data_IF_781293130584
#
_entry.id   IF_781293130584
#
_cell.length_a   1.000
_cell.length_b   1.000
_cell.length_c   1.000
_cell.angle_alpha   90.00
_cell.angle_beta   90.00
_cell.angle_gamma   90.00
#
_symmetry.space_group_name_H-M   'P 1'
#
loop_
_entity.id
_entity.type
_entity.pdbx_description
1 polymer ?
#
# COMPACT_ATOMS: atom_id res chain seq x y z
N UNK A 1 -69.86 -20.21 -22.06
CA UNK A 1 -69.24 -21.26 -21.20
C UNK A 1 -67.64 -21.32 -21.59
N UNK A 2 -66.62 -20.73 -20.89
CA UNK A 2 -64.91 -20.69 -21.27
C UNK A 2 -64.14 -20.56 -19.89
N UNK A 3 -63.90 -21.62 -19.86
CA UNK A 3 -63.25 -21.47 -18.46
C UNK A 3 -61.97 -21.03 -18.49
N UNK A 4 -61.47 -20.12 -18.02
CA UNK A 4 -60.37 -19.55 -17.96
C UNK A 4 -59.24 -20.42 -16.06
N UNK A 5 -58.92 -21.83 -17.09
CA UNK A 5 -57.73 -22.71 -15.69
C UNK A 5 -56.67 -21.91 -15.55
N UNK A 6 -56.84 -20.79 -14.51
CA UNK A 6 -55.96 -20.21 -13.40
C UNK A 6 -55.37 -21.26 -13.11
N UNK A 7 -54.06 -21.51 -13.59
CA UNK A 7 -53.09 -22.70 -12.84
C UNK A 7 -51.95 -22.08 -12.02
N UNK A 8 -52.46 -21.83 -10.52
CA UNK A 8 -51.70 -21.91 -9.50
C UNK A 8 -50.70 -22.56 -9.49
N UNK A 9 -49.31 -21.50 -9.53
CA UNK A 9 -48.00 -21.76 -9.38
C UNK A 9 -47.80 -22.26 -7.77
N UNK A 10 -47.89 -23.37 -8.38
CA UNK A 10 -47.64 -24.02 -6.16
C UNK A 10 -45.93 -23.22 -5.88
N UNK A 11 -45.87 -22.28 -4.78
CA UNK A 11 -45.34 -21.59 -4.04
C UNK A 11 -44.19 -22.99 -4.10
N UNK A 12 -42.52 -23.34 -3.88
CA UNK A 12 -41.90 -24.02 -3.91
C UNK A 12 -41.39 -23.61 -2.37
N UNK A 13 -40.93 -24.78 -1.40
CA UNK A 13 -40.68 -24.52 -0.17
C UNK A 13 -39.36 -23.99 0.02
N UNK A 14 -38.94 -23.46 1.00
CA UNK A 14 -37.97 -22.40 1.15
C UNK A 14 -36.25 -23.63 1.11
N UNK A 15 -36.62 -24.44 1.59
CA UNK A 15 -35.87 -25.77 1.17
C UNK A 15 -35.94 -25.79 -0.52
N UNK A 16 -36.86 -26.09 -0.75
CA UNK A 16 -36.57 -26.56 -2.60
C UNK A 16 -35.97 -25.67 -3.06
N UNK A 17 -36.39 -24.04 -2.66
CA UNK A 17 -35.85 -23.05 -3.51
C UNK A 17 -33.83 -23.08 -2.86
N UNK A 18 -33.50 -23.54 -1.88
CA UNK A 18 -32.24 -23.56 -1.80
C UNK A 18 -31.67 -24.73 -2.50
N UNK A 19 -32.10 -25.85 -2.82
CA UNK A 19 -31.69 -26.95 -3.16
C UNK A 19 -31.26 -26.91 -4.53
N UNK A 20 -32.83 -25.63 -5.25
CA UNK A 20 -32.11 -24.97 -6.81
C UNK A 20 -31.49 -23.96 -6.95
N UNK A 21 -31.17 -22.85 -5.86
CA UNK A 21 -29.99 -22.42 -5.84
C UNK A 21 -29.18 -23.36 -5.76
N UNK A 22 -28.40 -24.29 -5.07
CA UNK A 22 -27.27 -24.96 -5.07
C UNK A 22 -27.11 -25.66 -6.29
N UNK A 23 -28.36 -26.36 -7.10
CA UNK A 23 -28.28 -27.27 -8.35
C UNK A 23 -27.62 -25.72 -9.15
N UNK A 24 -28.22 -24.84 -9.55
CA UNK A 24 -27.99 -23.55 -10.32
C UNK A 24 -27.02 -23.14 -9.87
N UNK A 25 -25.80 -23.11 -9.42
CA UNK A 25 -24.33 -22.31 -8.41
C UNK A 25 -23.72 -23.69 -8.57
N UNK A 26 -24.45 -24.88 -8.71
CA UNK A 26 -23.13 -26.14 -9.00
C UNK A 26 -22.65 -26.24 -11.30
N UNK A 27 -24.41 -25.36 -11.73
CA UNK A 27 -24.62 -25.85 -12.83
C UNK A 27 -23.46 -24.85 -14.09
N UNK A 28 -23.45 -23.71 -13.21
CA UNK A 28 -22.94 -22.64 -13.90
C UNK A 28 -21.19 -22.53 -13.35
N UNK A 29 -20.51 -23.16 -13.29
CA UNK A 29 -18.30 -23.03 -13.10
C UNK A 29 -18.04 -21.31 -13.84
N UNK A 30 -19.35 -20.61 -13.19
CA UNK A 30 -18.73 -18.55 -14.02
C UNK A 30 -18.63 -17.68 -12.91
N UNK A 31 -17.45 -16.79 -13.46
CA UNK A 31 -17.28 -15.66 -12.84
C UNK A 31 -19.18 -14.73 -12.61
N UNK A 32 -18.75 -14.17 -11.28
CA UNK A 32 -19.58 -13.12 -11.16
C UNK A 32 -21.03 -12.95 -11.98
N UNK A 33 -21.88 -13.05 -12.32
CA UNK A 33 -22.92 -12.92 -12.87
C UNK A 33 -24.04 -12.41 -12.24
N UNK A 34 -24.89 -11.60 -12.76
CA UNK A 34 -25.84 -10.81 -12.47
C UNK A 34 -27.38 -11.58 -11.79
N UNK A 35 -27.52 -12.69 -12.65
CA UNK A 35 -28.49 -13.83 -12.31
C UNK A 35 -28.31 -14.53 -10.98
N UNK A 36 -27.15 -14.53 -10.36
CA UNK A 36 -26.89 -15.45 -9.24
C UNK A 36 -27.54 -14.37 -8.08
N UNK A 37 -27.43 -12.98 -8.36
CA UNK A 37 -27.93 -12.15 -7.27
C UNK A 37 -29.74 -12.01 -7.05
N UNK A 38 -30.14 -12.32 -8.06
CA UNK A 38 -31.67 -12.23 -8.44
C UNK A 38 -32.26 -13.76 -7.72
N UNK A 39 -31.43 -14.73 -7.98
CA UNK A 39 -31.87 -15.98 -7.32
C UNK A 39 -31.60 -15.94 -5.34
N UNK A 40 -30.61 -15.80 -5.49
CA UNK A 40 -30.15 -15.26 -3.95
C UNK A 40 -31.24 -14.14 -3.09
N UNK A 41 -31.44 -13.22 -4.01
CA UNK A 41 -32.64 -12.61 -3.05
C UNK A 41 -33.91 -13.62 -2.95
N UNK A 42 -34.31 -14.66 -3.42
CA UNK A 42 -35.24 -15.67 -3.31
C UNK A 42 -35.30 -16.22 -2.17
N UNK A 43 -34.25 -16.30 -1.04
CA UNK A 43 -33.61 -17.28 -0.31
C UNK A 43 -33.77 -16.55 1.25
N UNK A 44 -34.65 -15.34 0.97
CA UNK A 44 -34.56 -13.77 2.23
C UNK A 44 -35.17 -14.85 3.36
N UNK A 45 -35.38 -16.08 3.22
CA UNK A 45 -35.80 -16.24 5.18
C UNK A 45 -34.79 -16.60 5.87
N UNK A 46 -33.98 -15.94 6.66
CA UNK A 46 -32.87 -16.05 7.45
C UNK A 46 -32.85 -17.83 8.14
N UNK A 47 -33.63 -17.95 8.85
CA UNK A 47 -33.84 -19.17 9.47
C UNK A 47 -33.87 -20.66 8.31
N UNK A 48 -34.10 -20.68 7.65
CA UNK A 48 -33.93 -21.18 6.39
C UNK A 48 -32.54 -21.50 5.87
N UNK A 49 -31.56 -20.22 5.52
CA UNK A 49 -30.17 -20.10 5.03
C UNK A 49 -29.65 -20.75 6.57
N UNK A 50 -29.78 -20.56 7.57
CA UNK A 50 -29.17 -20.93 8.99
C UNK A 50 -29.51 -22.40 9.31
N UNK A 51 -30.92 -22.74 9.10
CA UNK A 51 -30.67 -24.25 9.62
C UNK A 51 -30.36 -25.40 8.23
N UNK A 52 -30.43 -24.93 7.37
CA UNK A 52 -29.48 -25.40 6.42
C UNK A 52 -27.79 -25.56 6.44
N UNK A 53 -26.93 -23.74 6.84
CA UNK A 53 -26.16 -23.81 6.98
C UNK A 53 -25.28 -25.02 8.17
N UNK A 54 -26.09 -24.64 9.47
CA UNK A 54 -25.85 -25.33 10.38
C UNK A 54 -25.89 -26.93 10.46
N UNK A 55 -27.14 -27.37 9.47
CA UNK A 55 -26.76 -28.69 9.40
C UNK A 55 -25.80 -29.36 8.13
N UNK A 56 -25.55 -28.72 6.85
CA UNK A 56 -24.62 -29.13 6.22
C UNK A 56 -23.01 -28.88 6.52
N UNK A 57 -22.44 -27.89 7.66
CA UNK A 57 -21.46 -27.48 7.73
C UNK A 57 -21.34 -28.88 9.57
N UNK A 58 -22.28 -28.96 9.72
CA UNK A 58 -21.94 -29.83 11.33
C UNK A 58 -21.90 -31.63 10.94
N UNK A 59 -22.94 -32.09 9.85
CA UNK A 59 -23.46 -33.33 9.69
C UNK A 59 -23.02 -33.47 8.17
N UNK A 60 -22.17 -32.93 7.44
CA UNK A 60 -21.70 -33.58 5.85
C UNK A 60 -20.53 -34.60 5.91
N UNK A 61 -20.92 -35.17 5.43
CA UNK A 61 -20.25 -36.97 4.91
C UNK A 61 -19.42 -36.98 4.10
N UNK A 62 -19.38 -35.88 3.24
CA UNK A 62 -19.12 -35.87 1.43
C UNK A 62 -18.26 -34.45 1.89
N UNK A 63 -16.95 -34.86 1.32
CA UNK A 63 -16.28 -33.13 1.10
C UNK A 63 -17.16 -32.31 -0.37
N UNK A 64 -17.69 -32.82 -1.17
CA UNK A 64 -18.41 -32.21 -2.46
C UNK A 64 -19.49 -31.21 -1.89
N UNK A 65 -20.38 -32.24 -0.52
CA UNK A 65 -21.40 -31.27 -0.09
C UNK A 65 -20.92 -30.05 0.82
N UNK A 66 -20.18 -30.00 1.17
CA UNK A 66 -19.31 -29.18 2.28
C UNK A 66 -18.87 -28.15 1.47
N UNK A 67 -17.83 -28.64 0.21
CA UNK A 67 -17.38 -27.97 -0.54
C UNK A 67 -18.81 -26.89 -1.54
N UNK A 68 -19.35 -27.51 -1.40
CA UNK A 68 -20.95 -26.55 -2.39
C UNK A 68 -21.74 -25.42 -1.09
N UNK A 69 -21.68 -26.38 -0.11
CA UNK A 69 -22.46 -25.68 1.01
C UNK A 69 -20.94 -24.33 1.42
N UNK A 70 -19.67 -24.37 1.36
CA UNK A 70 -19.06 -23.05 1.69
C UNK A 70 -19.03 -22.34 0.44
N UNK A 71 -19.50 -22.31 -0.81
CA UNK A 71 -19.49 -21.40 -2.33
C UNK A 71 -20.59 -21.07 -2.00
N UNK A 72 -21.97 -21.65 -1.46
CA UNK A 72 -22.88 -20.90 -1.28
C UNK A 72 -22.78 -19.41 -0.48
N UNK A 73 -22.53 -20.29 1.07
CA UNK A 73 -21.72 -19.16 1.95
C UNK A 73 -20.79 -18.02 1.51
N UNK A 74 -20.38 -17.79 0.82
CA UNK A 74 -19.40 -17.23 0.19
C UNK A 74 -20.34 -16.04 -0.69
N UNK A 75 -21.12 -16.92 -1.97
CA UNK A 75 -22.11 -16.02 -2.88
C UNK A 75 -23.08 -14.83 -1.84
N UNK A 76 -23.38 -15.65 -0.90
CA UNK A 76 -24.27 -15.30 0.23
C UNK A 76 -24.03 -14.05 0.48
N UNK A 77 -22.54 -14.42 1.30
CA UNK A 77 -21.45 -13.07 2.47
C UNK A 77 -20.96 -11.80 1.21
N UNK A 78 -20.81 -12.64 0.15
CA UNK A 78 -20.52 -11.06 -0.98
C UNK A 78 -21.62 -10.58 -1.56
N UNK A 79 -23.00 -10.65 -1.60
CA UNK A 79 -24.29 -10.13 -2.21
C UNK A 79 -24.87 -9.40 -0.52
N UNK A 80 -24.84 -9.93 0.58
CA UNK A 80 -25.61 -9.69 1.50
C UNK A 80 -24.72 -9.36 2.84
N UNK A 81 -24.65 -7.91 3.01
CA UNK A 81 -23.90 -7.53 4.25
C UNK A 81 -24.44 -8.25 5.31
N UNK A 82 -25.26 -8.10 5.89
CA UNK A 82 -25.89 -8.54 7.19
C UNK A 82 -26.06 -10.12 7.33
N UNK A 83 -25.55 -11.14 6.09
CA UNK A 83 -25.64 -12.12 5.78
C UNK A 83 -24.51 -12.65 7.27
N UNK A 84 -22.84 -11.58 7.08
CA UNK A 84 -21.81 -12.04 7.47
C UNK A 84 -22.34 -11.93 9.34
N UNK A 85 -23.04 -11.16 9.67
CA UNK A 85 -23.26 -11.05 11.05
C UNK A 85 -23.92 -12.36 12.00
N UNK A 86 -25.11 -12.70 10.63
CA UNK A 86 -26.12 -13.66 10.91
C UNK A 86 -25.31 -15.00 10.53
N UNK A 87 -24.62 -14.89 9.79
CA UNK A 87 -23.33 -16.06 9.66
C UNK A 87 -22.61 -16.44 10.86
N UNK A 88 -22.13 -15.20 11.59
CA UNK A 88 -20.89 -15.62 13.12
C UNK A 88 -21.85 -15.52 14.05
N UNK A 89 -23.37 -15.67 14.36
CA UNK A 89 -23.91 -15.64 15.24
C UNK A 89 -24.52 -17.55 15.23
N UNK A 90 -24.90 -17.63 13.96
CA UNK A 90 -25.07 -19.44 13.63
C UNK A 90 -24.06 -20.43 13.64
N UNK A 91 -23.28 -20.21 12.86
CA UNK A 91 -21.75 -20.86 12.39
C UNK A 91 -21.03 -19.86 13.21
N UNK A 92 -20.69 -20.46 14.58
CA UNK A 92 -19.61 -19.58 15.30
C UNK A 92 -18.37 -19.44 14.83
N UNK A 93 -17.26 -18.15 15.03
CA UNK A 93 -16.36 -18.83 14.59
C UNK A 93 -15.82 -20.01 15.09
N UNK A 94 -15.81 -20.17 16.34
CA UNK A 94 -14.86 -21.70 16.61
C UNK A 94 -15.53 -22.89 15.61
N UNK A 95 -16.64 -22.95 14.83
CA UNK A 95 -17.31 -24.32 13.99
C UNK A 95 -16.38 -24.09 12.74
N UNK A 96 -15.98 -22.76 12.26
CA UNK A 96 -14.87 -22.09 10.91
C UNK A 96 -13.44 -22.77 11.30
N UNK A 97 -13.12 -22.13 12.44
CA UNK A 97 -11.53 -22.44 13.08
C UNK A 97 -11.51 -23.78 12.60
N UNK A 98 -12.34 -25.07 13.20
CA UNK A 98 -12.75 -26.42 13.68
C UNK A 98 -13.01 -27.13 12.07
N UNK A 99 -13.54 -26.66 11.29
CA UNK A 99 -13.27 -26.86 9.38
C UNK A 99 -12.29 -26.87 9.45
N UNK A 100 -11.49 -25.49 9.24
CA UNK A 100 -10.13 -24.99 8.79
C UNK A 100 -9.28 -26.38 9.36
N UNK A 101 -9.24 -26.41 10.64
CA UNK A 101 -8.40 -27.66 11.22
C UNK A 101 -8.60 -29.43 10.75
N UNK A 102 -10.03 -29.28 10.28
CA UNK A 102 -10.55 -30.68 9.76
C UNK A 102 -10.26 -31.18 8.56
N UNK A 103 -10.69 -30.30 7.65
CA UNK A 103 -10.24 -30.59 6.62
C UNK A 103 -8.49 -29.81 5.42
N UNK A 104 -7.40 -29.97 6.86
CA UNK A 104 -6.58 -29.30 6.71
C UNK A 104 -6.12 -29.72 5.50
N UNK A 105 -6.32 -30.62 4.58
CA UNK A 105 -5.23 -31.57 3.60
C UNK A 105 -6.07 -31.15 2.19
N UNK A 106 -7.58 -30.87 2.61
CA UNK A 106 -8.53 -30.61 1.63
C UNK A 106 -7.96 -29.53 0.75
N UNK A 107 -7.73 -29.17 -0.39
CA UNK A 107 -6.81 -27.73 -0.95
C UNK A 107 -8.26 -27.33 -1.38
N UNK A 108 -9.19 -28.05 -1.60
CA UNK A 108 -10.60 -27.33 -2.86
C UNK A 108 -11.34 -26.43 -1.26
N UNK A 109 -11.54 -27.30 0.11
CA UNK A 109 -12.00 -26.85 1.10
C UNK A 109 -11.50 -25.89 1.38
N UNK A 110 -10.23 -26.06 1.76
CA UNK A 110 -9.00 -24.64 2.15
C UNK A 110 -9.57 -23.64 1.03
N UNK A 111 -9.19 -23.46 -0.35
CA UNK A 111 -9.92 -22.73 -0.83
C UNK A 111 -10.57 -21.97 -0.36
N UNK A 112 -11.90 -22.79 -0.78
CA UNK A 112 -12.97 -21.84 -0.08
C UNK A 112 -13.27 -21.33 1.40
N UNK A 113 -13.19 -22.01 2.36
CA UNK A 113 -12.71 -21.77 3.16
C UNK A 113 -12.11 -20.16 3.83
N UNK A 114 -10.92 -19.93 3.14
CA UNK A 114 -10.23 -18.83 3.20
C UNK A 114 -10.99 -17.74 1.97
N UNK A 115 -11.43 -18.13 0.97
CA UNK A 115 -12.16 -17.29 0.23
C UNK A 115 -13.57 -16.74 1.17
N UNK A 116 -14.48 -17.54 1.84
CA UNK A 116 -15.71 -17.14 2.87
C UNK A 116 -14.75 -16.11 3.80
N UNK A 117 -13.93 -16.02 4.47
CA UNK A 117 -13.33 -15.70 5.58
C UNK A 117 -12.70 -14.48 5.22
N UNK A 118 -12.26 -14.53 4.07
CA UNK A 118 -11.57 -12.54 3.14
C UNK A 118 -13.20 -11.93 2.38
N UNK A 119 -14.30 -12.54 2.52
CA UNK A 119 -15.62 -11.72 2.42
C UNK A 119 -16.03 -11.48 3.68
N UNK A 120 -16.25 -12.32 4.88
CA UNK A 120 -16.44 -11.82 5.87
C UNK A 120 -15.70 -11.11 6.85
N UNK A 121 -13.90 -10.58 6.81
CA UNK A 121 -13.60 -10.13 7.18
C UNK A 121 -13.23 -8.61 6.08
N UNK A 122 -14.33 -8.18 5.37
CA UNK A 122 -14.27 -7.21 4.52
C UNK A 122 -15.36 -6.19 5.47
N UNK A 123 -16.40 -6.85 6.49
CA UNK A 123 -16.68 -6.41 7.54
C UNK A 123 -15.96 -5.57 8.76
N UNK A 124 -15.57 -4.64 8.98
CA UNK A 124 -14.96 -4.09 10.16
C UNK A 124 -15.36 -4.73 11.50
N UNK A 125 -17.41 -4.72 11.91
CA UNK A 125 -17.62 -5.36 12.96
C UNK A 125 -16.97 -6.80 13.15
N UNK A 126 -17.40 -7.55 11.94
CA UNK A 126 -16.58 -9.00 12.14
C UNK A 126 -15.46 -9.58 12.11
N UNK A 127 -14.75 -8.82 11.44
CA UNK A 127 -13.29 -8.30 11.63
C UNK A 127 -12.58 -8.93 12.74
N UNK A 128 -13.27 -8.04 14.25
CA UNK A 128 -12.53 -8.29 15.35
C UNK A 128 -13.25 -9.45 15.63
N UNK A 129 -14.11 -9.85 16.10
CA UNK A 129 -15.13 -11.30 16.28
C UNK A 129 -14.58 -12.21 16.06
N UNK A 130 -13.91 -12.58 14.39
CA UNK A 130 -13.39 -13.47 13.49
C UNK A 130 -11.88 -13.43 14.03
N UNK A 131 -11.07 -12.27 14.45
CA UNK A 131 -10.07 -12.85 14.85
C UNK A 131 -9.86 -13.04 16.62
N UNK A 132 -10.54 -12.51 17.43
CA UNK A 132 -11.00 -12.67 18.76
C UNK A 132 -10.83 -13.98 18.66
N UNK A 133 -11.99 -14.62 17.77
CA UNK A 133 -11.78 -16.50 18.34
C UNK A 133 -10.51 -17.38 17.15
N UNK A 134 -9.80 -16.40 16.91
CA UNK A 134 -8.23 -17.27 16.40
C UNK A 134 -8.50 -17.30 15.18
N UNK A 135 -9.73 -16.86 14.30
CA UNK A 135 -9.03 -16.51 12.74
C UNK A 135 -8.23 -16.12 12.19
N UNK A 136 -7.32 -15.37 12.37
CA UNK A 136 -5.79 -15.17 12.42
C UNK A 136 -5.00 -16.20 12.65
N UNK A 137 -5.02 -16.74 13.14
CA UNK A 137 -3.92 -18.08 13.56
C UNK A 137 -4.55 -19.36 12.54
N UNK A 138 -5.38 -18.80 12.69
CA UNK A 138 -6.08 -20.49 11.70
C UNK A 138 -5.83 -20.31 10.06
N UNK A 139 -6.16 -18.63 9.97
CA UNK A 139 -5.07 -18.39 8.46
C UNK A 139 -4.01 -18.77 8.07
N UNK A 140 -2.93 -18.02 8.95
CA UNK A 140 -1.28 -18.89 9.84
C UNK A 140 -1.09 -19.96 9.03
N UNK A 141 -1.85 -20.78 9.59
CA UNK A 141 -1.67 -22.63 10.05
C UNK A 141 -1.99 -23.06 8.31
N UNK A 142 -3.00 -22.43 7.68
CA UNK A 142 -3.29 -22.79 6.72
C UNK A 142 -2.35 -22.65 5.14
N UNK A 143 -1.70 -20.64 5.67
CA UNK A 143 -0.86 -20.41 4.84
C UNK A 143 0.80 -21.31 5.14
N UNK A 144 1.10 -21.66 5.85
CA UNK A 144 2.30 -22.57 5.99
C UNK A 144 1.94 -24.10 5.86
N UNK A 145 1.06 -24.88 6.17
CA UNK A 145 0.63 -26.27 5.61
C UNK A 145 0.83 -26.42 3.59
N UNK A 146 0.64 -25.25 2.85
CA UNK A 146 -0.13 -25.23 1.91
C UNK A 146 0.85 -24.19 0.93
N UNK A 147 1.96 -24.10 1.59
CA UNK A 147 3.00 -22.37 1.52
C UNK A 147 3.82 -23.08 0.10
N UNK A 148 4.11 -24.47 0.00
CA UNK A 148 4.57 -24.88 -1.09
C UNK A 148 3.68 -26.06 -2.12
N UNK A 149 2.84 -26.24 -1.60
CA UNK A 149 1.64 -27.33 -2.78
C UNK A 149 0.65 -27.10 -3.35
N UNK A 150 0.44 -25.44 -3.11
CA UNK A 150 -0.89 -25.06 -3.30
C UNK A 150 -0.71 -23.57 -3.33
N UNK A 151 -0.60 -23.04 -4.09
CA UNK A 151 -0.23 -21.25 -4.86
C UNK A 151 -1.54 -21.02 -4.49
N UNK A 152 -2.93 -21.62 -5.26
CA UNK A 152 -4.09 -20.70 -5.05
C UNK A 152 -4.71 -20.47 -3.60
N UNK A 153 -4.57 -21.22 -3.02
CA UNK A 153 -4.85 -21.83 -1.14
C UNK A 153 -3.84 -20.49 -0.51
N UNK A 154 -2.77 -20.86 -0.96
CA UNK A 154 -2.32 -19.23 -0.40
C UNK A 154 -2.54 -17.83 -0.64
N UNK A 155 -2.73 -17.55 -1.98
CA UNK A 155 -3.20 -16.44 -2.62
C UNK A 155 -4.44 -15.99 -1.53
N UNK A 156 -5.87 -16.92 -2.07
CA UNK A 156 -7.13 -16.89 -0.80
C UNK A 156 -6.18 -16.51 0.76
N UNK A 157 -5.41 -17.19 1.26
CA UNK A 157 -5.16 -17.29 2.81
C UNK A 157 -4.90 -15.93 2.73
N UNK A 158 -3.41 -15.50 1.94
CA UNK A 158 -2.65 -14.31 1.77
C UNK A 158 -4.03 -12.73 2.15
N UNK A 159 -4.82 -13.42 0.93
CA UNK A 159 -5.94 -12.28 0.82
C UNK A 159 -6.74 -12.40 2.57
N UNK A 160 -7.22 -13.31 2.62
CA UNK A 160 -8.10 -13.48 4.10
C UNK A 160 -7.38 -12.59 5.29
N UNK A 161 -5.88 -12.82 5.11
CA UNK A 161 -5.27 -12.77 5.99
C UNK A 161 -4.85 -10.64 5.82
N UNK A 162 -4.82 -10.05 4.33
CA UNK A 162 -4.84 -8.77 4.09
C UNK A 162 -5.92 -8.27 4.66
N UNK A 163 -7.38 -8.68 5.11
CA UNK A 163 -8.29 -8.03 5.62
C UNK A 163 -8.43 -8.41 7.09
N UNK A 164 -8.37 -9.46 7.62
CA UNK A 164 -8.19 -9.48 8.88
C UNK A 164 -6.85 -8.48 10.09
N UNK A 165 -5.87 -8.20 9.28
CA UNK A 165 -4.50 -7.56 9.87
C UNK A 165 -5.16 -6.22 9.81
N UNK A 166 -6.19 -5.97 9.20
CA UNK A 166 -6.63 -4.14 9.47
C UNK A 166 -8.02 -4.12 10.73
N UNK A 167 -7.28 -4.85 11.71
CA UNK A 167 -8.52 -4.63 13.15
C UNK A 167 -7.45 -4.25 14.15
N UNK A 168 -7.54 -4.07 15.60
CA UNK A 168 -7.37 -3.20 16.31
C UNK A 168 -5.64 -3.94 16.85
N UNK A 169 -5.48 -2.93 17.56
CA UNK A 169 -3.53 -3.53 17.61
C UNK A 169 -3.53 -4.58 18.73
N UNK A 170 -4.28 -5.17 19.61
CA UNK A 170 -4.08 -6.64 19.56
C UNK A 170 -3.87 -8.04 18.48
N UNK A 171 -5.37 -7.49 17.49
CA UNK A 171 -5.04 -8.49 16.86
C UNK A 171 -3.90 -8.35 15.93
N UNK A 172 -3.36 -7.59 15.50
CA UNK A 172 -2.23 -7.27 14.91
C UNK A 172 -0.89 -7.79 16.03
N UNK A 173 -0.48 -7.88 17.20
CA UNK A 173 -0.05 -7.96 18.21
C UNK A 173 0.24 -9.81 17.94
N UNK A 174 -1.23 -10.42 18.09
CA UNK A 174 -1.99 -11.82 18.13
C UNK A 174 -1.56 -12.65 17.07
N UNK A 175 -1.45 -11.73 15.62
CA UNK A 175 -1.21 -12.30 14.11
C UNK A 175 0.51 -12.46 14.41
N UNK A 176 0.62 -11.40 14.60
CA UNK A 176 2.86 -11.16 14.89
C UNK A 176 3.34 -12.23 15.79
N UNK A 177 2.71 -12.57 16.87
CA UNK A 177 3.00 -13.27 17.61
C UNK A 177 3.13 -15.14 17.23
N UNK A 178 2.07 -15.32 15.98
CA UNK A 178 1.43 -16.02 15.20
C UNK A 178 2.78 -16.44 14.37
N UNK A 179 3.39 -15.31 14.14
CA UNK A 179 4.31 -15.83 12.93
C UNK A 179 3.95 -15.02 11.61
N UNK A 180 3.06 -14.41 11.96
CA UNK A 180 2.60 -13.50 10.50
C UNK A 180 3.12 -12.74 9.61
N UNK A 181 4.08 -11.94 10.22
CA UNK A 181 4.99 -11.41 9.63
C UNK A 181 6.20 -12.29 9.26
N UNK A 182 6.85 -13.13 9.42
CA UNK A 182 7.64 -14.32 9.35
C UNK A 182 6.94 -14.98 8.09
N UNK A 183 5.83 -15.47 8.21
CA UNK A 183 5.25 -16.39 6.66
C UNK A 183 5.28 -15.08 5.88
N UNK A 184 4.77 -13.83 5.84
CA UNK A 184 4.31 -13.24 4.92
C UNK A 184 5.92 -13.05 4.07
N UNK A 185 6.98 -12.24 5.30
CA UNK A 185 8.36 -12.58 3.88
C UNK A 185 9.24 -13.81 3.57
N UNK A 186 8.47 -14.93 4.46
CA UNK A 186 8.87 -15.92 3.03
C UNK A 186 7.78 -16.19 1.84
N UNK A 187 6.64 -15.73 1.84
CA UNK A 187 5.72 -15.47 0.80
C UNK A 187 6.42 -14.67 -0.52
N UNK A 188 7.13 -13.46 -0.11
CA UNK A 188 7.65 -12.58 -1.06
C UNK A 188 9.07 -13.20 -1.53
N UNK A 189 9.64 -13.83 -0.25
CA UNK A 189 11.36 -14.97 -0.83
C UNK A 189 10.93 -15.56 -1.91
N UNK A 190 10.09 -16.36 -1.69
CA UNK A 190 9.23 -17.83 -3.00
C UNK A 190 8.59 -17.59 -3.53
N UNK A 191 7.38 -16.51 -3.87
CA UNK A 191 6.36 -16.48 -4.34
C UNK A 191 6.67 -14.87 -5.17
N UNK A 192 7.25 -14.35 -4.73
CA UNK A 192 8.36 -12.87 -5.25
C UNK A 192 7.57 -12.71 -6.99
N UNK A 193 7.40 -13.96 -7.80
CA UNK A 193 6.69 -13.76 -9.37
C UNK A 193 5.61 -13.43 -9.26
N UNK A 194 4.53 -14.06 -8.18
CA UNK A 194 2.76 -13.82 -8.32
C UNK A 194 3.17 -12.56 -7.65
N UNK A 195 2.58 -11.84 -8.61
CA UNK A 195 2.12 -10.29 -8.63
C UNK A 195 0.86 -10.06 -7.57
N UNK A 196 0.16 -11.35 -7.85
CA UNK A 196 -1.30 -11.01 -6.96
C UNK A 196 -0.83 -11.73 -4.90
N UNK A 197 0.34 -12.37 -4.94
CA UNK A 197 0.58 -12.69 -3.54
C UNK A 197 1.80 -11.50 -2.83
N UNK A 198 2.41 -11.03 -3.95
CA UNK A 198 3.46 -9.84 -3.48
C UNK A 198 2.46 -9.06 -3.46
N UNK A 199 1.67 -8.39 -3.91
CA UNK A 199 0.96 -7.31 -3.89
C UNK A 199 -0.21 -7.59 -2.47
N UNK A 200 -0.87 -8.90 -1.84
CA UNK A 200 -1.64 -8.98 -1.21
C UNK A 200 -0.81 -9.23 0.19
N UNK A 201 0.50 -9.69 0.22
CA UNK A 201 1.57 -9.82 1.29
C UNK A 201 1.85 -8.36 1.68
N UNK A 202 2.19 -7.28 0.59
CA UNK A 202 2.71 -6.08 1.01
C UNK A 202 1.80 -5.68 1.95
N UNK A 203 0.11 -5.53 1.42
CA UNK A 203 -0.64 -5.10 1.85
C UNK A 203 -1.17 -5.61 3.43
N UNK A 204 -1.06 -6.68 3.57
CA UNK A 204 -0.92 -7.24 5.46
C UNK A 204 -0.06 -7.14 5.98
N UNK A 205 1.48 -6.96 5.23
CA UNK A 205 2.61 -6.36 6.23
C UNK A 205 2.13 -5.02 6.67
N UNK A 206 1.68 -3.74 5.45
CA UNK A 206 1.35 -2.47 6.00
C UNK A 206 0.78 -2.52 7.38
N UNK A 207 -0.57 -3.33 7.01
CA UNK A 207 -1.66 -3.45 8.36
C UNK A 207 -1.14 -3.86 9.41
N UNK A 208 -0.19 -4.47 9.32
CA UNK A 208 -0.07 -5.07 10.48
C UNK A 208 1.00 -3.86 11.32
N UNK A 209 2.33 -3.54 10.41
CA UNK A 209 2.94 -2.58 11.19
C UNK A 209 2.26 -1.25 10.73
N UNK A 210 1.06 -0.73 11.17
CA UNK A 210 -0.04 0.82 10.73
C UNK A 210 0.06 0.74 12.42
N UNK A 211 0.33 1.89 13.11
CA UNK A 211 -0.06 1.92 14.53
C UNK A 211 0.72 0.79 15.69
N UNK A 212 2.16 0.12 14.63
CA UNK A 212 2.04 -0.84 15.92
C UNK A 212 4.18 -1.02 15.60
N UNK A 213 4.66 0.18 16.63
CA UNK A 213 5.81 0.21 16.78
C UNK A 213 7.01 -1.14 16.41
N UNK A 214 6.12 -2.50 17.41
CA UNK A 214 6.68 -3.47 17.66
C UNK A 214 6.76 -4.73 16.55
N UNK A 215 5.64 -4.48 15.48
CA UNK A 215 5.94 -4.68 13.87
C UNK A 215 6.09 -4.49 13.20
N UNK A 216 6.81 -2.92 13.09
CA UNK A 216 7.48 -2.41 12.55
C UNK A 216 9.43 -2.88 12.72
N UNK A 217 9.37 -2.86 14.41
CA UNK A 217 11.23 -3.36 14.67
C UNK A 217 10.97 -4.84 14.36
N UNK A 218 10.04 -5.74 14.28
CA UNK A 218 9.91 -7.15 14.14
C UNK A 218 10.15 -7.49 12.40
N UNK A 219 9.51 -6.74 11.29
CA UNK A 219 9.73 -6.41 10.25
C UNK A 219 11.12 -5.68 9.31
N UNK A 220 11.87 -4.97 10.33
CA UNK A 220 12.87 -4.65 10.16
C UNK A 220 14.01 -5.85 10.35
N UNK A 221 13.82 -6.61 11.71
CA UNK A 221 14.56 -7.92 11.73
C UNK A 221 14.32 -8.82 10.96
N UNK A 222 13.16 -9.12 10.29
CA UNK A 222 13.16 -9.88 9.32
C UNK A 222 13.13 -9.67 7.83
N UNK A 223 14.26 -8.46 7.86
CA UNK A 223 14.52 -8.16 6.45
C UNK A 223 13.72 -7.55 5.50
N UNK A 224 12.31 -7.73 5.64
CA UNK A 224 11.25 -7.38 4.93
C UNK A 224 11.22 -5.71 4.15
N UNK A 225 11.80 -4.67 4.25
CA UNK A 225 12.18 -3.47 3.59
C UNK A 225 12.76 -4.19 2.49
N UNK A 226 14.20 -4.82 2.57
CA UNK A 226 14.39 -5.23 1.37
C UNK A 226 14.22 -6.11 0.35
N UNK A 227 13.38 -6.99 1.02
CA UNK A 227 12.46 -8.12 0.17
C UNK A 227 11.50 -7.24 -0.70
N UNK A 228 10.80 -6.18 0.09
CA UNK A 228 9.85 -5.29 -0.27
C UNK A 228 10.49 -4.55 -1.87
N UNK A 229 11.65 -4.24 -1.40
CA UNK A 229 12.48 -2.81 -2.79
C UNK A 229 12.71 -4.16 -3.88
N UNK A 230 13.17 -5.42 -3.49
CA UNK A 230 13.63 -6.22 -4.42
C UNK A 230 12.54 -6.74 -5.24
N UNK A 231 11.36 -7.10 -4.57
CA UNK A 231 9.78 -7.10 -5.63
C UNK A 231 9.48 -5.77 -6.25
N UNK A 232 10.05 -5.02 -6.07
CA UNK A 232 9.51 -3.59 -6.81
C UNK A 232 10.34 -3.83 -8.65
N UNK A 233 11.23 -4.06 -8.39
CA UNK A 233 11.47 -4.69 -9.88
C UNK A 233 10.61 -5.70 -10.58
N UNK A 234 10.62 -5.64 -11.67
CA UNK A 234 9.07 -6.32 -12.49
C UNK A 234 7.93 -6.46 -12.43
N UNK A 235 7.20 -5.85 -11.29
CA UNK A 235 6.36 -5.80 -10.52
C UNK A 235 5.20 -4.72 -11.29
N UNK A 236 4.06 -5.12 -11.54
CA UNK A 236 3.34 -4.37 -12.44
C UNK A 236 2.85 -3.22 -11.46
N UNK A 237 2.52 -2.33 -12.08
CA UNK A 237 2.07 -0.85 -11.36
C UNK A 237 1.77 -0.64 -10.38
N UNK A 238 0.71 -1.65 -10.23
CA UNK A 238 -0.53 -2.04 -9.13
C UNK A 238 0.10 -2.26 -8.28
N UNK A 239 0.96 -3.26 -8.57
CA UNK A 239 2.24 -3.99 -7.15
C UNK A 239 3.10 -2.96 -6.29
N UNK A 240 3.70 -2.09 -7.49
CA UNK A 240 5.07 -1.37 -6.93
C UNK A 240 4.31 -0.51 -6.36
N UNK A 241 3.38 0.01 -6.60
CA UNK A 241 2.57 1.58 -5.69
C UNK A 241 2.72 0.76 -4.35
N UNK A 242 1.76 -0.62 -4.51
CA UNK A 242 1.29 -1.26 -3.21
C UNK A 242 3.26 -1.39 -2.26
N UNK A 243 3.96 -1.92 -3.05
CA UNK A 243 5.13 -1.86 -2.27
C UNK A 243 5.90 -1.09 -1.71
N UNK A 244 5.76 0.65 -2.83
CA UNK A 244 6.09 1.25 -2.16
C UNK A 244 5.56 2.32 -1.08
N UNK A 245 4.42 2.19 -0.87
CA UNK A 245 3.64 2.46 0.62
C UNK A 245 3.94 1.78 1.60
N UNK A 246 4.02 0.46 1.27
CA UNK A 246 4.34 -0.43 2.53
C UNK A 246 5.54 0.07 2.79
N UNK A 247 6.96 0.07 1.98
CA UNK A 247 8.11 0.53 2.33
C UNK A 247 8.69 1.47 2.77
N UNK A 248 7.63 2.69 2.39
CA UNK A 248 7.45 3.69 3.07
C UNK A 248 7.23 4.05 4.49
N UNK A 249 5.78 3.44 4.22
CA UNK A 249 5.32 3.23 5.60
C UNK A 249 6.31 2.86 6.90
N UNK A 250 7.08 1.72 6.62
CA UNK A 250 7.74 1.10 7.09
C UNK A 250 9.28 1.58 7.56
N UNK A 251 9.75 2.63 6.64
CA UNK A 251 11.22 3.54 6.53
C UNK A 251 10.36 4.82 8.03
N UNK A 252 9.35 5.35 7.54
CA UNK A 252 9.26 6.40 8.15
C UNK A 252 8.76 5.70 9.77
N UNK A 253 8.41 5.19 9.98
CA UNK A 253 8.09 4.76 11.52
C UNK A 253 9.55 4.11 12.00
N UNK A 254 10.39 3.99 11.31
CA UNK A 254 12.07 3.67 12.54
C UNK A 254 13.39 4.88 12.01
N UNK A 255 13.39 5.24 13.06
CA UNK A 255 14.38 7.11 12.59
C UNK A 255 15.68 5.40 11.87
N UNK A 256 15.98 4.55 12.19
CA UNK A 256 17.32 3.35 12.41
C UNK A 256 17.48 3.68 10.77
N UNK A 257 16.63 2.70 10.24
CA UNK A 257 16.17 2.53 9.17
C UNK A 257 16.00 3.70 7.99
N UNK A 258 14.91 4.76 8.62
CA UNK A 258 15.53 5.44 7.77
C UNK A 258 16.98 6.30 7.34
N UNK A 259 18.09 6.60 8.67
CA UNK A 259 19.05 6.47 8.64
C UNK A 259 19.65 5.62 7.44
N UNK A 260 19.70 4.24 7.69
CA UNK A 260 20.09 3.37 6.83
C UNK A 260 19.91 3.19 5.66
N UNK A 261 18.71 3.80 5.14
CA UNK A 261 18.27 4.08 3.89
C UNK A 261 18.71 4.85 3.09
N UNK A 262 18.87 6.35 3.93
CA UNK A 262 19.68 6.89 3.19
C UNK A 262 21.12 7.30 3.11
N UNK A 263 21.68 6.01 3.90
CA UNK A 263 22.68 6.51 3.76
C UNK A 263 23.97 4.63 3.12
N UNK A 264 22.88 3.63 2.42
CA UNK A 264 22.95 2.33 1.43
C UNK A 264 22.57 2.61 0.47
N UNK A 265 23.38 2.38 -0.55
CA UNK A 265 22.95 2.29 -1.89
C UNK A 265 22.16 1.07 -2.92
N UNK A 266 22.02 0.30 -1.99
CA UNK A 266 21.26 -0.82 -1.76
C UNK A 266 19.51 -0.49 -2.12
N UNK A 267 19.41 0.61 -1.59
CA UNK A 267 18.13 1.10 -1.42
C UNK A 267 18.08 2.14 -2.26
N UNK A 268 18.84 3.07 -2.39
CA UNK A 268 18.95 4.44 -3.52
C UNK A 268 18.59 4.06 -4.61
N UNK A 269 19.56 3.17 -5.15
CA UNK A 269 19.33 2.85 -6.98
C UNK A 269 18.46 2.18 -7.55
N UNK A 270 17.76 1.20 -6.81
CA UNK A 270 16.23 0.45 -7.66
C UNK A 270 15.28 1.80 -7.45
N UNK A 271 14.96 2.47 -6.61
CA UNK A 271 14.47 4.00 -6.50
C UNK A 271 14.05 4.78 -7.24
N UNK A 272 15.62 5.24 -7.56
CA UNK A 272 16.05 5.36 -8.53
C UNK A 272 15.85 5.31 -9.87
N UNK A 273 15.73 3.81 -10.22
CA UNK A 273 15.37 3.23 -11.41
C UNK A 273 13.58 3.53 -11.46
N UNK A 274 13.28 3.23 -10.14
CA UNK A 274 12.00 3.26 -10.21
C UNK A 274 10.88 4.75 -11.27
N UNK A 275 11.82 5.93 -11.08
CA UNK A 275 11.41 6.73 -11.18
C UNK A 275 11.97 7.00 -12.53
N UNK A 276 12.99 6.98 -13.16
CA UNK A 276 13.23 6.50 -14.50
C UNK A 276 12.38 5.49 -15.79
N UNK A 277 11.76 4.28 -14.67
CA UNK A 277 11.53 3.45 -15.52
C UNK A 277 9.93 3.44 -15.89
N UNK A 278 9.18 4.09 -15.11
CA UNK A 278 7.84 4.72 -14.96
C UNK A 278 7.46 6.13 -15.30
N UNK A 279 7.84 6.66 -16.76
CA UNK A 279 7.59 7.83 -16.46
C UNK A 279 5.83 8.63 -16.83
N UNK A 280 5.17 7.64 -17.16
CA UNK A 280 3.55 8.26 -17.25
C UNK A 280 2.73 7.50 -16.19
N UNK A 281 3.72 7.03 -14.96
CA UNK A 281 2.68 7.00 -13.71
C UNK A 281 3.27 8.05 -13.05
N UNK A 282 1.77 8.89 -12.48
CA UNK A 282 2.28 10.18 -11.44
C UNK A 282 2.53 9.67 -10.49
N UNK A 283 1.76 8.58 -9.73
CA UNK A 283 1.70 7.85 -8.62
C UNK A 283 3.04 7.25 -8.10
N UNK A 284 3.55 6.63 -9.23
CA UNK A 284 4.81 5.84 -9.08
C UNK A 284 5.66 7.18 -8.71
N UNK A 285 6.01 7.87 -9.39
CA UNK A 285 6.83 9.01 -9.33
C UNK A 285 6.80 9.59 -7.82
N UNK A 286 5.16 10.00 -7.57
CA UNK A 286 5.31 10.26 -6.29
C UNK A 286 5.56 9.79 -5.26
N UNK A 287 5.21 8.56 -5.11
CA UNK A 287 5.73 7.29 -4.05
C UNK A 287 7.50 7.56 -3.96
N UNK A 288 8.02 6.90 -5.23
CA UNK A 288 9.62 6.97 -5.19
C UNK A 288 10.49 8.22 -5.16
N UNK A 289 9.85 9.46 -5.42
CA UNK A 289 10.18 10.19 -5.49
C UNK A 289 10.36 10.58 -3.45
N UNK A 290 9.50 10.50 -3.00
CA UNK A 290 8.87 10.58 -1.65
C UNK A 290 10.22 9.77 -0.63
N UNK A 291 10.01 8.39 -1.26
CA UNK A 291 11.24 7.87 -0.87
C UNK A 291 12.40 8.13 -0.97
N UNK A 292 13.23 8.87 -1.84
CA UNK A 292 14.37 9.41 -2.61
C UNK A 292 14.51 10.68 -1.44
N UNK A 293 13.70 11.38 -0.56
CA UNK A 293 13.62 12.14 -0.48
C UNK A 293 14.10 12.23 1.17
N UNK A 294 13.95 10.79 1.34
CA UNK A 294 14.61 10.06 2.54
C UNK A 294 15.89 9.90 2.61
N UNK A 295 16.54 9.80 1.48
CA UNK A 295 17.62 9.70 0.72
C UNK A 295 18.58 10.62 0.77
N UNK A 296 18.12 11.76 0.48
CA UNK A 296 18.26 13.05 0.01
C UNK A 296 18.69 14.07 1.12
N UNK A 297 17.95 13.57 2.46
CA UNK A 297 17.99 13.96 3.98
C UNK A 297 19.11 13.56 4.54
N UNK A 298 20.05 12.47 4.69
CA UNK A 298 21.07 11.44 5.00
C UNK A 298 22.23 12.24 4.57
N UNK A 299 22.37 12.88 3.75
CA UNK A 299 23.39 13.68 3.35
C UNK A 299 24.43 12.60 3.07
N UNK A 300 24.64 11.29 2.84
CA UNK A 300 25.20 10.90 2.22
C UNK A 300 26.17 11.82 0.64
N UNK A 301 27.09 12.22 1.03
CA UNK A 301 27.74 13.05 -0.19
C UNK A 301 27.99 12.03 -1.64
N UNK A 302 28.59 11.01 -1.16
CA UNK A 302 28.80 9.95 -2.22
C UNK A 302 27.12 9.32 -2.89
N UNK A 303 26.31 9.06 -2.82
CA UNK A 303 25.13 8.60 -2.98
C UNK A 303 24.39 9.89 -3.57
N UNK A 304 24.68 11.34 -3.08
CA UNK A 304 23.89 12.41 -3.51
C UNK A 304 24.90 12.42 -5.16
N UNK A 305 26.04 12.76 -5.14
CA UNK A 305 26.87 12.73 -6.39
C UNK A 305 26.64 11.67 -7.49
N UNK A 306 26.87 10.45 -6.52
CA UNK A 306 26.15 9.54 -8.45
C UNK A 306 25.18 9.13 -8.22
N UNK A 307 23.71 10.14 -7.67
CA UNK A 307 22.45 10.02 -8.08
C UNK A 307 22.58 11.49 -9.11
N UNK A 308 23.28 12.54 -9.03
CA UNK A 308 23.73 13.84 -9.92
C UNK A 308 24.06 13.33 -11.15
N UNK A 309 25.30 12.54 -11.02
CA UNK A 309 26.32 11.87 -12.01
C UNK A 309 25.31 11.07 -12.95
N UNK A 310 24.34 10.46 -12.13
CA UNK A 310 23.75 9.70 -13.05
C UNK A 310 22.21 9.95 -13.98
N UNK A 311 22.66 11.71 -14.28
CA UNK A 311 21.55 12.34 -15.00
C UNK A 311 20.12 12.92 -13.75
N UNK A 312 20.42 12.00 -12.85
CA UNK A 312 18.78 11.74 -12.39
C UNK A 312 18.13 13.28 -11.90
N UNK A 313 18.80 14.11 -11.94
CA UNK A 313 18.45 15.69 -11.85
C UNK A 313 17.74 16.14 -13.09
N UNK A 314 18.05 16.19 -14.07
CA UNK A 314 17.14 15.88 -15.18
C UNK A 314 15.91 15.23 -15.25
N UNK A 315 16.19 13.87 -15.09
CA UNK A 315 14.73 13.19 -14.62
C UNK A 315 13.62 13.93 -13.87
N UNK A 316 13.64 14.12 -12.55
CA UNK A 316 13.68 15.25 -11.49
C UNK A 316 12.65 16.53 -12.15
N UNK A 317 13.93 17.11 -13.13
CA UNK A 317 12.84 18.34 -13.52
C UNK A 317 11.76 17.78 -14.67
N UNK A 318 12.22 16.85 -15.68
CA UNK A 318 11.06 16.31 -16.70
C UNK A 318 10.05 15.74 -15.86
N UNK A 319 9.78 15.14 -14.31
CA UNK A 319 8.43 15.00 -13.84
C UNK A 319 7.95 16.31 -13.77
N UNK A 320 8.47 17.16 -12.48
CA UNK A 320 7.92 18.66 -13.02
C UNK A 320 6.92 19.19 -13.70
N UNK A 321 7.93 18.80 -15.33
CA UNK A 321 6.91 19.33 -16.58
C UNK A 321 5.91 18.64 -16.58
N UNK A 322 6.46 17.04 -16.56
CA UNK A 322 4.91 16.23 -16.88
C UNK A 322 3.75 16.64 -15.96
N UNK A 323 4.09 16.86 -14.71
CA UNK A 323 3.45 16.89 -13.57
C UNK A 323 3.01 18.25 -13.19
N UNK A 324 3.04 19.00 -13.99
CA UNK A 324 2.94 20.65 -13.39
C UNK A 324 2.30 20.87 -12.41
N UNK A 325 0.74 20.51 -11.99
CA UNK A 325 -0.07 21.02 -11.46
C UNK A 325 -0.29 19.83 -9.83
N UNK A 326 0.45 18.26 -10.05
CA UNK A 326 0.90 17.80 -8.79
C UNK A 326 1.45 18.49 -7.60
N UNK A 327 1.06 19.68 -6.55
CA UNK A 327 1.47 20.09 -5.34
C UNK A 327 2.58 18.92 -4.50
N UNK A 328 2.18 17.43 -4.69
CA UNK A 328 3.07 16.59 -3.40
C UNK A 328 4.16 16.19 -4.02
N UNK A 329 4.25 15.90 -5.24
CA UNK A 329 4.96 15.54 -6.33
C UNK A 329 6.44 17.08 -6.14
N UNK A 330 5.41 17.86 -6.85
CA UNK A 330 6.48 19.18 -6.98
C UNK A 330 7.45 19.43 -5.35
N UNK A 331 7.00 19.39 -4.33
CA UNK A 331 7.06 19.17 -2.94
C UNK A 331 7.60 18.27 -2.58
N UNK A 332 7.95 16.73 -2.79
CA UNK A 332 8.76 15.95 -2.86
C UNK A 332 10.34 16.03 -3.59
N UNK A 333 9.61 16.45 -4.94
CA UNK A 333 10.94 17.22 -5.90
C UNK A 333 12.34 17.95 -5.40
N UNK A 334 11.19 18.87 -5.09
CA UNK A 334 12.26 19.94 -4.62
C UNK A 334 12.73 19.91 -3.28
N UNK A 335 12.45 18.65 -2.47
CA UNK A 335 12.89 18.41 -1.38
C UNK A 335 14.37 17.41 -1.34
N UNK A 336 14.10 16.87 -2.49
CA UNK A 336 15.51 15.79 -2.92
C UNK A 336 16.51 16.65 -3.52
N UNK A 337 15.92 17.82 -4.36
CA UNK A 337 16.74 19.03 -5.26
C UNK A 337 17.38 19.79 -4.02
N UNK A 338 16.91 19.74 -2.79
CA UNK A 338 17.21 20.77 -1.81
C UNK A 338 18.99 19.80 -1.39
N UNK A 339 18.38 18.57 -1.13
CA UNK A 339 19.69 17.89 -0.25
C UNK A 339 20.49 17.38 -1.54
N UNK A 340 20.24 17.54 -2.96
CA UNK A 340 21.05 16.84 -3.52
C UNK A 340 22.24 18.65 -4.23
N UNK A 341 21.73 19.61 -3.93
CA UNK A 341 22.22 20.96 -3.88
C UNK A 341 23.19 21.29 -2.57
N UNK A 342 23.09 20.11 -1.35
CA UNK A 342 23.97 20.09 -0.72
C UNK A 342 26.07 19.76 -1.48
N UNK A 343 25.82 19.74 -2.06
CA UNK A 343 26.84 18.74 -2.79
C UNK A 343 27.55 19.89 -3.79
N UNK A 344 28.79 20.24 -3.97
CA UNK A 344 29.59 21.13 -4.58
C UNK A 344 29.50 20.68 -6.34
N UNK A 345 29.61 19.55 -6.41
CA UNK A 345 29.09 18.59 -7.99
C UNK A 345 27.89 19.04 -8.38
N UNK A 346 26.81 18.95 -7.41
CA UNK A 346 25.00 18.68 -8.02
C UNK A 346 24.41 19.85 -8.14
N UNK A 347 25.32 21.00 -7.33
CA UNK A 347 25.44 22.64 -7.20
C UNK A 347 25.19 22.82 -8.84
N UNK A 348 26.34 22.37 -9.13
CA UNK A 348 26.97 23.02 -11.03
C UNK A 348 26.06 22.25 -12.20
N UNK A 349 25.53 20.65 -11.28
CA UNK A 349 24.95 19.69 -12.53
C UNK A 349 23.09 20.69 -12.10
N UNK A 350 22.82 21.08 -11.38
CA UNK A 350 21.58 21.39 -11.09
C UNK A 350 21.54 23.20 -11.80
N UNK A 351 22.59 23.35 -12.15
CA UNK A 351 22.43 24.85 -12.62
C UNK A 351 22.47 24.59 -14.38
N UNK A 352 23.45 23.34 -14.61
CA UNK A 352 23.89 23.23 -16.14
C UNK A 352 22.20 23.01 -16.41
N UNK A 353 21.87 21.75 -16.17
CA UNK A 353 20.39 21.45 -16.21
C UNK A 353 19.23 22.26 -16.34
N UNK A 354 19.59 23.43 -15.57
CA UNK A 354 18.18 23.90 -15.57
C UNK A 354 17.40 24.53 -14.62
N UNK A 355 17.77 23.67 -13.80
CA UNK A 355 16.61 23.25 -12.45
C UNK A 355 17.07 24.45 -11.30
N UNK A 356 17.44 25.34 -11.49
CA UNK A 356 17.63 26.92 -11.18
C UNK A 356 15.96 27.59 -11.51
N UNK A 357 16.00 27.75 -12.92
CA UNK A 357 14.93 28.25 -13.05
C UNK A 357 13.35 27.39 -13.44
N UNK A 358 13.79 25.83 -13.37
CA UNK A 358 12.61 25.62 -13.24
C UNK A 358 11.99 25.46 -11.86
N UNK A 359 12.67 25.53 -10.44
CA UNK A 359 12.73 25.91 -8.84
C UNK A 359 12.16 27.46 -9.20
N UNK A 360 12.09 27.62 -9.62
CA UNK A 360 11.83 29.58 -9.85
C UNK A 360 10.45 29.47 -10.46
N UNK A 361 9.61 28.56 -11.63
CA UNK A 361 8.74 28.47 -12.02
C UNK A 361 7.83 27.67 -11.25
N UNK A 362 8.49 26.48 -10.22
CA UNK A 362 7.58 25.46 -9.66
C UNK A 362 7.09 26.63 -8.29
N UNK A 363 7.72 27.45 -7.75
CA UNK A 363 7.66 28.51 -7.19
C UNK A 363 6.71 29.50 -6.65
N UNK A 364 6.71 29.92 -8.61
CA UNK A 364 5.37 30.77 -8.71
C UNK A 364 3.83 30.01 -9.13
N UNK A 365 4.49 28.97 -9.76
CA UNK A 365 3.12 27.89 -10.06
C UNK A 365 2.36 27.65 -8.84
N UNK A 366 3.06 27.27 -7.34
CA UNK A 366 2.26 26.67 -6.10
C UNK A 366 2.96 28.59 -4.98
N UNK A 367 2.65 29.53 -6.08
CA UNK A 367 2.92 30.49 -4.57
C UNK A 367 2.07 30.67 -3.47
N UNK A 368 1.13 29.91 -3.59
CA UNK A 368 -0.05 29.96 -2.24
C UNK A 368 0.39 28.55 -1.22
N UNK A 369 0.87 27.69 -2.34
CA UNK A 369 1.54 26.55 -1.30
C UNK A 369 2.47 26.82 -0.56
N UNK A 370 2.54 27.03 1.03
CA UNK A 370 3.57 27.81 1.74
C UNK A 370 4.97 26.25 1.99
N UNK A 371 3.98 25.26 1.68
CA UNK A 371 5.47 23.95 1.96
C UNK A 371 6.22 23.82 0.67
N UNK A 372 5.75 24.00 -0.41
CA UNK A 372 6.61 24.31 -1.62
C UNK A 372 7.18 25.48 -1.93
N UNK A 373 6.91 26.26 -1.22
CA UNK A 373 7.66 27.57 -1.12
C UNK A 373 8.69 28.08 -0.65
N UNK A 374 8.92 26.94 0.49
CA UNK A 374 9.93 26.74 1.57
C UNK A 374 10.65 25.86 0.84
N UNK A 375 10.82 25.09 0.16
CA UNK A 375 11.83 24.01 -0.49
C UNK A 375 12.50 24.44 -1.18
N UNK A 376 11.36 25.17 -1.99
CA UNK A 376 12.02 26.18 -3.36
C UNK A 376 13.28 26.72 -3.13
N UNK A 377 12.79 27.57 -1.79
CA UNK A 377 13.57 28.73 -1.28
C UNK A 377 14.97 27.83 -0.87
N UNK A 378 14.76 26.61 -0.25
CA UNK A 378 15.74 25.81 0.11
C UNK A 378 16.60 25.42 -0.57
N UNK A 379 16.19 24.84 -1.84
CA UNK A 379 16.77 24.66 -2.61
C UNK A 379 17.76 25.71 -3.45
N UNK A 380 17.36 27.16 -3.85
CA UNK A 380 17.80 28.20 -4.15
C UNK A 380 19.17 28.80 -3.27
N UNK A 381 18.76 28.59 -1.89
CA UNK A 381 19.85 28.60 -1.19
C UNK A 381 21.06 27.62 -1.31
N UNK A 382 20.72 26.42 -0.79
CA UNK A 382 21.71 25.43 -0.84
C UNK A 382 22.14 25.68 -2.58
N UNK A 383 21.65 25.75 -3.77
CA UNK A 383 22.45 25.95 -4.65
C UNK A 383 23.18 27.42 -5.00
N UNK A 384 22.68 28.38 -4.08
CA UNK A 384 23.42 29.68 -4.49
C UNK A 384 25.21 29.52 -3.06
N UNK A 385 24.83 28.59 -2.07
CA UNK A 385 25.85 28.88 -1.33
C UNK A 385 27.57 28.40 -1.92
N UNK A 386 28.27 29.74 -1.61
CA UNK A 386 29.41 29.40 -2.12
C UNK A 386 29.82 29.16 -3.55
N UNK A 387 28.70 29.74 -4.77
CA UNK A 387 28.40 29.30 -6.30
C UNK A 387 28.12 30.86 -6.87
N UNK A 388 29.57 31.94 -7.06
CA UNK A 388 29.41 33.06 -7.22
C UNK A 388 28.58 32.91 -8.66
N UNK A 389 28.44 32.09 -9.45
CA UNK A 389 27.65 32.02 -11.02
C UNK A 389 26.24 31.84 -10.34
N UNK A 390 26.15 31.21 -9.52
CA UNK A 390 24.55 30.91 -9.15
C UNK A 390 23.92 32.02 -8.67
N UNK A 391 24.52 32.66 -7.74
CA UNK A 391 24.36 33.92 -7.19
C UNK A 391 23.93 35.16 -7.93
N UNK A 392 24.51 35.33 -9.22
CA UNK A 392 24.75 36.24 -10.30
C UNK A 392 23.46 35.64 -10.75
N UNK A 393 23.32 34.42 -11.36
CA UNK A 393 22.23 33.98 -12.11
C UNK A 393 20.77 34.23 -11.50
N UNK A 394 20.85 33.98 -10.53
CA UNK A 394 19.54 33.96 -9.45
C UNK A 394 18.97 35.47 -9.46
N UNK A 395 20.22 36.49 -8.87
CA UNK A 395 20.07 37.95 -8.60
C UNK A 395 19.55 38.68 -9.97
N UNK A 396 20.36 38.12 -11.40
CA UNK A 396 19.98 39.05 -12.30
C UNK A 396 18.59 38.53 -12.97
N UNK A 397 18.42 37.18 -12.72
CA UNK A 397 17.28 37.10 -13.60
C UNK A 397 17.23 36.20 -14.81
N UNK A 398 18.08 36.14 -14.76
CA UNK A 398 19.27 35.52 -15.77
C UNK A 398 19.39 33.51 -16.14
N UNK A 399 18.14 32.92 -15.68
CA UNK A 399 17.48 31.74 -15.66
C UNK A 399 16.30 31.18 -16.31
N UNK A 400 17.04 31.49 -17.79
CA UNK A 400 16.23 31.17 -19.32
C UNK A 400 15.22 32.20 -19.40
N UNK A 401 13.78 31.89 -20.17
CA UNK A 401 13.05 32.34 -20.67
C UNK A 401 12.20 33.20 -19.54
N UNK A 402 12.32 33.32 -18.09
CA UNK A 402 11.40 33.40 -17.29
C UNK A 402 12.40 35.41 -16.88
N UNK A 403 12.70 36.34 -17.86
CA UNK A 403 12.61 37.42 -17.44
C UNK A 403 11.81 38.10 -17.24
N UNK A 404 10.75 37.67 -17.86
CA UNK A 404 9.46 38.30 -17.45
C UNK A 404 8.70 38.21 -16.13
N UNK A 405 8.82 37.31 -15.31
CA UNK A 405 8.68 36.91 -13.86
C UNK A 405 9.23 37.66 -13.25
N UNK A 406 9.72 38.66 -12.72
CA UNK A 406 10.22 39.78 -11.75
C UNK A 406 9.77 40.10 -10.60
N UNK A 407 8.39 40.43 -10.69
CA UNK A 407 7.90 40.92 -9.77
C UNK A 407 7.37 39.91 -8.29
N UNK A 408 7.49 38.29 -8.35
CA UNK A 408 7.22 37.86 -7.34
C UNK A 408 8.90 38.23 -6.25
N UNK A 409 9.85 37.65 -7.02
CA UNK A 409 11.16 37.99 -6.08
C UNK A 409 11.15 39.39 -5.38
N UNK A 410 10.83 39.94 -6.02
CA UNK A 410 10.97 41.92 -5.32
C UNK A 410 9.91 42.26 -4.91
N UNK A 411 8.82 41.81 -5.19
CA UNK A 411 7.47 42.23 -3.76
C UNK A 411 7.25 41.84 -2.64
N UNK A 412 8.12 40.51 -2.48
CA UNK A 412 8.89 39.99 -1.35
C UNK A 412 10.24 40.03 -0.34
N UNK A 413 10.66 40.81 -1.25
CA UNK A 413 11.95 40.95 -0.78
C UNK A 413 12.49 42.52 -0.21
N UNK A 414 12.38 42.64 1.21
CA UNK A 414 13.47 42.75 2.57
C UNK A 414 13.84 41.54 2.11
N UNK A 415 13.86 40.32 1.95
CA UNK A 415 14.72 39.18 1.89
C UNK A 415 16.26 38.78 1.75
N UNK A 416 16.50 40.14 0.53
CA UNK A 416 17.95 40.03 0.28
C UNK A 416 18.93 40.73 0.54
N UNK A 417 18.24 42.34 0.85
CA UNK A 417 18.53 43.14 1.48
C UNK A 417 19.08 43.62 2.97
N UNK A 418 17.72 43.29 3.51
CA UNK A 418 17.75 42.97 5.26
C UNK A 418 17.27 41.82 5.55
N UNK A 419 18.46 40.59 6.00
CA UNK A 419 17.93 40.00 7.28
C UNK A 419 17.20 38.51 7.08
N UNK A 420 16.67 38.03 6.57
CA UNK A 420 16.24 36.72 6.48
C UNK A 420 17.16 35.28 6.12
N UNK A 421 17.87 35.78 5.44
CA UNK A 421 19.22 35.12 4.31
C UNK A 421 19.70 34.58 5.65
N UNK A 422 20.29 35.93 6.85
CA UNK A 422 21.09 35.60 7.79
C UNK A 422 20.27 35.14 9.16
N UNK A 423 18.85 34.93 9.48
CA UNK A 423 18.22 34.24 10.25
C UNK A 423 17.96 32.98 9.66
N UNK A 424 18.01 32.42 8.86
CA UNK A 424 17.81 31.06 8.30
C UNK A 424 19.45 30.71 8.00
N UNK A 425 20.48 31.18 8.20
CA UNK A 425 21.43 30.67 8.03
C UNK A 425 22.69 30.56 9.57
N UNK A 426 21.51 31.38 10.61
CA UNK A 426 22.10 31.50 12.05
C UNK A 426 21.02 30.52 12.69
N UNK A 427 20.34 30.38 12.35
CA UNK A 427 18.99 28.86 13.17
C UNK A 427 19.70 27.53 12.62
N UNK A 428 19.74 27.56 11.37
CA UNK A 428 20.32 26.09 10.96
C UNK A 428 22.01 26.12 11.91
N UNK A 429 22.60 26.80 12.17
CA UNK A 429 23.77 26.73 12.62
C UNK A 429 24.03 26.95 14.36
N UNK A 430 22.72 27.33 14.88
CA UNK A 430 22.20 27.34 16.49
C UNK A 430 21.83 26.09 16.66
N UNK A 431 21.19 25.25 15.79
CA UNK A 431 20.58 23.77 15.60
C UNK A 431 21.91 22.23 16.13
N UNK A 432 22.94 23.58 16.12
CA UNK A 432 23.78 22.33 16.20
C UNK A 432 24.73 22.31 17.94
N UNK A 433 24.41 23.08 18.74
CA UNK A 433 24.61 23.58 20.06
C UNK A 433 23.98 22.50 21.14
N UNK A 434 23.02 21.36 20.54
CA UNK A 434 22.22 20.79 21.78
C UNK A 434 23.21 19.67 21.72
N UNK A 435 23.89 19.29 21.54
CA UNK A 435 24.27 17.80 21.79
C UNK A 435 26.54 17.95 22.19
N UNK A 436 26.00 18.47 23.60
CA UNK A 436 27.03 18.35 24.89
C UNK A 436 27.08 16.96 25.07
N UNK A 437 27.76 16.21 24.70
CA UNK A 437 27.32 14.32 25.40
C UNK A 437 27.98 14.52 26.77
N UNK A 438 27.21 13.65 27.65
CA UNK A 438 27.50 13.00 29.15
C UNK A 438 28.80 12.37 28.90
#
# INVERSE_FOLDING_TARGET
MGGLEGGAAASSGPREKMESLETFLVAESLDWQPQVNSKVALVNSESVLMSWFANRMGSSKSSVELERGLHVCAVVAGTNKDFGKVFVDVVTVPKTVELVHKHKNDGAIQKKLMFLISLLASDETLRENLCEGGMGEAVLAVMNRHFTSNVTVLERSTLALSKLTAASLDVKLRIAAAGGLRILAEVLKVHGDSQALVRTSAHAIRNLTLNCPENVLLSKQLGIPKLLLLRTSGASEATRIQLLLTLGHITRCDEELQKQFGNDVDYCVPIAKIVKDAPDSEKLSELSVEMLSVVANGRNEEILNMLGESAFISVLLKRQDQFSDNVNLNYQVCKVLRGMAFTRVNRELLRRQGGIGKTIEVMHNFSHEVDVVEQCLCVLSNACYRSVENQVRIRWGRCGDVEEKKSVLFHGTSIFSQGPFRLFARNASESRVGYRKP
#
